data_IF_950607803795
#
_entry.id   IF_950607803795
#
_cell.length_a   1.000
_cell.length_b   1.000
_cell.length_c   1.000
_cell.angle_alpha   90.00
_cell.angle_beta   90.00
_cell.angle_gamma   90.00
#
_symmetry.space_group_name_H-M   'P 1'
#
loop_
_entity.id
_entity.type
_entity.pdbx_description
1 polymer ?
#
# COMPACT_ATOMS: atom_id res chain seq x y z
N UNK A 1 28.76 68.50 2.61
CA UNK A 1 29.02 67.20 2.07
C UNK A 1 28.48 66.14 2.72
N UNK A 2 27.64 65.33 1.49
CA UNK A 2 26.79 64.64 1.43
C UNK A 2 27.51 62.83 1.87
N UNK A 3 26.74 62.24 2.81
CA UNK A 3 26.96 61.12 3.33
C UNK A 3 25.45 60.18 3.75
N UNK A 4 25.60 59.47 2.28
CA UNK A 4 24.23 58.57 2.41
C UNK A 4 24.35 57.14 2.90
N UNK A 5 23.66 56.66 4.09
CA UNK A 5 23.66 55.87 4.89
C UNK A 5 22.30 55.01 3.87
N UNK A 6 23.02 54.06 2.91
CA UNK A 6 22.14 53.11 2.83
C UNK A 6 21.81 52.09 3.35
N UNK A 7 20.26 52.06 3.30
CA UNK A 7 19.82 50.85 3.89
C UNK A 7 19.85 49.02 3.38
N UNK A 8 20.61 48.42 3.69
CA UNK A 8 20.83 47.23 3.39
C UNK A 8 19.09 45.79 3.53
N UNK A 9 18.42 46.43 2.57
CA UNK A 9 17.06 45.35 2.94
C UNK A 9 17.84 43.54 2.15
N UNK A 10 18.03 42.88 3.04
CA UNK A 10 17.82 41.62 3.06
C UNK A 10 16.78 40.93 2.32
N UNK A 11 16.37 40.61 1.54
CA UNK A 11 15.34 39.90 0.99
C UNK A 11 15.54 38.47 1.29
N UNK A 12 15.05 37.65 2.11
CA UNK A 12 15.05 36.51 2.57
C UNK A 12 13.70 35.77 1.43
N UNK A 13 14.47 35.22 0.82
CA UNK A 13 13.86 33.97 -0.55
C UNK A 13 13.65 32.73 0.80
N UNK A 14 12.16 32.79 1.14
CA UNK A 14 11.59 31.54 1.30
C UNK A 14 11.74 30.16 0.26
N UNK A 15 12.43 29.53 -0.02
CA UNK A 15 12.13 28.54 -0.85
C UNK A 15 11.44 27.96 0.01
N UNK A 16 10.22 28.11 -0.39
CA UNK A 16 8.91 26.67 -0.28
C UNK A 16 9.30 25.22 -1.00
N UNK A 17 10.21 24.42 -1.06
CA UNK A 17 10.45 23.52 -1.20
C UNK A 17 9.01 22.54 -0.73
N UNK A 18 8.03 22.76 -1.99
CA UNK A 18 6.91 21.46 -1.88
C UNK A 18 7.77 20.50 -1.63
N UNK A 19 8.35 19.20 -0.51
CA UNK A 19 8.60 18.31 -0.39
C UNK A 19 7.56 17.65 -0.82
N UNK A 20 7.58 16.85 -2.49
CA UNK A 20 6.74 15.69 -2.46
C UNK A 20 6.88 14.39 -1.32
N UNK A 21 6.20 14.36 -1.14
CA UNK A 21 6.34 13.19 0.20
C UNK A 21 6.36 12.12 -0.63
N UNK A 22 7.73 11.83 -0.77
CA UNK A 22 7.91 10.44 -1.30
C UNK A 22 6.94 9.02 -0.71
N UNK A 23 6.63 8.14 -1.86
CA UNK A 23 5.27 7.34 -1.36
C UNK A 23 6.40 6.53 -0.84
N UNK A 24 5.81 5.47 0.57
CA UNK A 24 6.96 4.98 1.25
C UNK A 24 6.54 3.31 0.21
N UNK A 25 8.18 2.41 0.54
CA UNK A 25 8.63 1.10 0.11
C UNK A 25 7.17 0.67 -0.49
N UNK A 26 6.62 0.41 0.54
CA UNK A 26 5.70 -0.83 0.76
C UNK A 26 4.33 -0.44 0.03
N UNK A 27 3.83 0.82 0.01
CA UNK A 27 2.81 1.24 -0.54
C UNK A 27 3.06 1.63 -2.01
N UNK A 28 4.17 2.29 -2.21
CA UNK A 28 4.60 1.97 -4.09
C UNK A 28 4.69 0.63 -4.37
N UNK A 29 5.31 -0.67 -3.64
CA UNK A 29 5.20 -1.96 -3.85
C UNK A 29 3.52 -2.47 -4.37
N UNK A 30 3.25 -2.40 -3.28
CA UNK A 30 1.65 -2.41 -3.40
C UNK A 30 0.70 -1.97 -4.30
N UNK A 31 1.02 -0.55 -5.06
CA UNK A 31 0.50 0.13 -6.02
C UNK A 31 1.04 -0.42 -7.01
N UNK A 32 2.40 -0.93 -7.10
CA UNK A 32 2.89 -1.47 -8.54
C UNK A 32 2.74 -3.06 -8.86
N UNK A 33 2.77 -3.75 -8.06
CA UNK A 33 2.39 -5.32 -7.75
C UNK A 33 0.63 -5.35 -8.33
N UNK A 34 0.00 -5.18 -6.82
CA UNK A 34 -1.13 -5.48 -6.53
C UNK A 34 -2.30 -4.59 -7.44
N UNK A 35 -2.07 -3.42 -7.11
CA UNK A 35 -3.23 -2.38 -8.04
C UNK A 35 -3.47 -2.11 -9.64
N UNK A 36 -1.77 -2.05 -9.91
CA UNK A 36 -2.04 -1.45 -11.29
C UNK A 36 -1.94 -3.38 -12.24
N UNK A 37 -1.78 -4.89 -11.57
CA UNK A 37 -2.19 -5.65 -12.45
C UNK A 37 -2.88 -6.69 -11.98
N UNK A 38 -4.53 -5.89 -10.94
CA UNK A 38 -5.78 -6.65 -10.32
C UNK A 38 -6.31 -7.21 -11.85
N UNK A 39 -6.95 -6.66 -12.71
CA UNK A 39 -7.51 -7.10 -13.80
C UNK A 39 -6.17 -8.24 -14.93
N UNK A 40 -5.11 -8.38 -14.65
CA UNK A 40 -3.93 -8.45 -15.46
C UNK A 40 -3.29 -9.12 -14.70
N UNK A 41 -3.75 -10.08 -14.03
CA UNK A 41 -2.63 -11.58 -12.82
C UNK A 41 -1.66 -12.18 -13.59
N UNK A 42 -1.39 -12.45 -15.01
CA UNK A 42 -0.40 -12.95 -15.45
C UNK A 42 0.66 -11.66 -16.12
N UNK A 43 0.30 -10.46 -15.74
CA UNK A 43 1.31 -9.87 -15.74
C UNK A 43 2.14 -9.69 -14.56
N UNK A 44 1.03 -9.17 -13.35
CA UNK A 44 2.65 -9.58 -12.11
C UNK A 44 2.93 -11.03 -12.11
N UNK A 45 2.70 -11.84 -12.57
CA UNK A 45 3.00 -13.10 -12.16
C UNK A 45 4.56 -13.04 -13.55
N UNK A 46 4.67 -12.55 -14.46
CA UNK A 46 5.48 -12.08 -15.19
C UNK A 46 6.84 -11.07 -14.62
N UNK A 47 5.78 -10.00 -14.06
CA UNK A 47 7.16 -8.77 -13.20
C UNK A 47 7.97 -9.81 -12.13
N UNK A 48 6.64 -10.75 -11.43
CA UNK A 48 7.67 -11.22 -10.40
C UNK A 48 8.48 -12.61 -10.28
N UNK A 49 8.79 -12.82 -11.98
CA UNK A 49 9.42 -14.26 -12.63
C UNK A 49 11.14 -13.96 -11.94
N UNK A 50 11.51 -13.34 -11.73
CA UNK A 50 13.02 -12.93 -10.90
C UNK A 50 13.33 -13.14 -9.87
N UNK A 51 11.83 -13.43 -8.64
CA UNK A 51 12.19 -13.42 -7.56
C UNK A 51 12.20 -14.60 -6.90
N UNK A 52 12.24 -15.03 -5.87
CA UNK A 52 11.93 -16.37 -5.04
C UNK A 52 11.00 -16.67 -4.87
N UNK A 53 10.43 -17.48 -5.21
CA UNK A 53 9.13 -18.13 -5.05
C UNK A 53 9.36 -18.84 -3.40
N UNK A 54 8.14 -18.59 -2.74
CA UNK A 54 8.16 -19.30 -1.28
C UNK A 54 7.60 -21.06 -1.18
N UNK A 55 8.39 -22.07 -0.53
CA UNK A 55 8.20 -22.95 -0.47
C UNK A 55 6.70 -23.20 -0.31
N UNK A 56 6.05 -24.15 -0.80
CA UNK A 56 4.54 -24.37 -0.33
C UNK A 56 4.37 -24.36 0.75
N UNK A 57 5.03 -24.86 1.99
CA UNK A 57 4.84 -24.87 3.33
C UNK A 57 4.92 -23.17 4.09
N UNK A 58 5.64 -22.45 3.39
CA UNK A 58 6.22 -21.27 3.73
C UNK A 58 5.50 -19.85 3.09
N UNK A 59 4.95 -20.71 1.99
CA UNK A 59 3.49 -19.80 1.08
C UNK A 59 2.01 -19.78 2.16
N UNK A 60 2.02 -21.19 2.70
CA UNK A 60 0.30 -21.58 3.67
C UNK A 60 0.28 -19.66 3.94
N UNK A 61 1.04 -19.06 5.16
CA UNK A 61 0.78 -18.35 5.73
C UNK A 61 0.09 -16.93 5.02
N UNK A 62 0.73 -16.57 3.95
CA UNK A 62 0.48 -15.49 2.75
C UNK A 62 -0.72 -15.93 2.05
N UNK A 63 -0.81 -16.82 1.64
CA UNK A 63 -2.14 -17.16 0.90
C UNK A 63 -3.17 -17.63 1.70
N UNK A 64 -3.04 -17.33 2.88
CA UNK A 64 -4.50 -17.84 3.60
C UNK A 64 -5.05 -19.18 3.24
N UNK A 65 -6.29 -18.96 3.37
CA UNK A 65 -7.03 -20.60 2.97
C UNK A 65 -7.06 -20.91 1.28
N UNK A 66 -6.66 -19.76 0.62
CA UNK A 66 -5.86 -19.87 -1.05
C UNK A 66 -5.14 -20.47 -1.66
N UNK A 67 -5.19 -20.80 -2.72
CA UNK A 67 -4.57 -21.54 -4.08
C UNK A 67 -3.83 -20.20 -4.36
N UNK A 68 -2.56 -20.31 -4.55
CA UNK A 68 -1.50 -19.32 -5.58
C UNK A 68 -0.18 -19.51 -5.65
N UNK A 69 0.75 -18.08 -5.44
CA UNK A 69 2.44 -18.26 -5.39
C UNK A 69 2.47 -16.91 -4.97
N UNK A 70 3.31 -17.34 -3.88
CA UNK A 70 4.23 -16.08 -2.96
C UNK A 70 5.57 -16.05 -3.18
N UNK A 71 5.40 -14.66 -3.74
CA UNK A 71 7.27 -14.47 -4.04
C UNK A 71 7.72 -13.39 -2.97
N UNK A 72 9.43 -14.03 -2.15
CA UNK A 72 10.07 -12.99 -1.50
C UNK A 72 10.78 -12.05 -2.00
N UNK A 73 10.38 -10.87 -1.97
CA UNK A 73 11.07 -9.68 -2.36
C UNK A 73 12.11 -9.12 -1.10
N UNK A 74 13.39 -9.20 -1.64
CA UNK A 74 14.51 -8.48 -0.99
C UNK A 74 15.21 -7.28 -1.53
N UNK A 75 14.70 -5.98 -1.28
CA UNK A 75 15.52 -4.78 -2.06
C UNK A 75 16.72 -3.97 -0.64
N UNK A 76 17.17 -5.08 -0.51
CA UNK A 76 18.08 -4.64 0.89
C UNK A 76 18.04 -4.37 2.15
N UNK A 77 16.96 -3.19 2.04
CA UNK A 77 16.35 -2.42 3.35
C UNK A 77 15.41 -3.44 4.01
N UNK A 78 14.57 -3.95 2.99
CA UNK A 78 13.38 -4.47 3.83
C UNK A 78 12.66 -5.85 3.12
N UNK A 79 12.09 -6.57 3.75
CA UNK A 79 11.71 -8.38 3.53
C UNK A 79 10.33 -7.98 3.34
N UNK A 80 9.88 -8.00 2.17
CA UNK A 80 7.76 -8.27 1.44
C UNK A 80 8.40 -9.91 1.13
N UNK A 81 6.56 -9.90 1.37
CA UNK A 81 6.11 -10.92 0.66
C UNK A 81 4.88 -10.16 -0.23
N UNK A 82 5.05 -11.05 -1.56
CA UNK A 82 3.87 -11.06 -1.92
C UNK A 82 3.23 -11.86 -2.87
N UNK A 83 2.09 -11.82 -2.37
CA UNK A 83 0.72 -13.25 -2.54
C UNK A 83 -0.04 -13.05 -3.63
N UNK A 84 -0.29 -14.04 -4.84
CA UNK A 84 -1.36 -13.60 -5.58
C UNK A 84 -1.61 -15.12 -5.93
N UNK A 85 -2.91 -15.08 -4.81
CA UNK A 85 -4.31 -15.99 -5.28
C UNK A 85 -4.65 -15.91 -6.81
N UNK A 86 -5.53 -17.63 -6.84
CA UNK A 86 -6.04 -17.74 -8.23
C UNK A 86 -7.50 -17.22 -8.24
N UNK A 87 -7.75 -16.92 -7.30
CA UNK A 87 -9.12 -16.05 -7.50
C UNK A 87 -8.64 -14.10 -7.72
N UNK A 88 -7.71 -14.08 -7.68
CA UNK A 88 -7.31 -12.41 -8.09
C UNK A 88 -6.71 -11.41 -6.68
N UNK A 89 -7.05 -12.38 -5.20
CA UNK A 89 -6.89 -12.12 -4.48
C UNK A 89 -4.86 -11.64 -4.10
N UNK A 90 -4.42 -10.28 -4.44
CA UNK A 90 -2.90 -9.63 -4.09
C UNK A 90 -3.21 -9.07 -2.65
N UNK A 91 -2.13 -9.81 -2.21
CA UNK A 91 -1.58 -9.19 -0.95
C UNK A 91 0.09 -9.11 -0.73
N UNK A 92 0.26 -7.93 -0.24
CA UNK A 92 1.77 -7.25 0.11
C UNK A 92 1.63 -7.46 1.23
N UNK A 93 2.55 -7.84 2.12
CA UNK A 93 3.25 -8.15 3.35
C UNK A 93 4.15 -7.69 3.91
N UNK A 94 4.35 -6.98 4.73
CA UNK A 94 5.59 -6.27 5.08
C UNK A 94 6.25 -7.17 6.97
N UNK A 95 7.57 -7.36 7.17
CA UNK A 95 8.26 -7.83 8.26
C UNK A 95 8.60 -6.01 9.06
N UNK A 96 8.95 -5.15 8.44
CA UNK A 96 8.78 -3.62 9.01
C UNK A 96 8.16 -2.93 8.27
N UNK A 97 7.74 -1.93 9.19
CA UNK A 97 6.61 -0.58 8.29
C UNK A 97 6.21 0.88 9.37
N UNK A 98 6.66 1.53 8.78
CA UNK A 98 6.71 3.11 9.50
C UNK A 98 5.12 3.33 9.36
N UNK A 99 4.48 2.60 10.67
CA UNK A 99 2.83 2.48 10.65
C UNK A 99 2.22 3.78 10.07
N UNK A 100 2.47 4.95 10.84
CA UNK A 100 1.71 6.38 10.49
C UNK A 100 1.68 6.19 8.91
N UNK A 101 2.81 6.46 8.51
CA UNK A 101 3.65 6.84 6.84
C UNK A 101 2.81 5.77 6.02
N UNK A 102 2.97 4.30 6.51
CA UNK A 102 2.47 3.18 5.69
C UNK A 102 0.76 3.59 5.69
N UNK A 103 -0.27 3.75 6.85
CA UNK A 103 -1.04 4.39 7.03
C UNK A 103 -2.01 5.28 6.01
N UNK A 104 -1.20 6.64 6.37
CA UNK A 104 -1.24 7.72 5.53
C UNK A 104 -1.36 7.39 3.71
N UNK A 105 -0.07 6.62 3.49
CA UNK A 105 0.19 6.70 1.82
C UNK A 105 -0.95 5.83 1.35
N UNK A 106 -1.20 4.37 2.22
CA UNK A 106 -2.05 3.53 2.18
C UNK A 106 -3.88 4.72 1.46
N UNK A 107 -4.14 5.27 2.68
CA UNK A 107 -5.16 5.95 2.50
C UNK A 107 -5.53 7.11 0.97
N UNK A 108 -4.08 7.96 1.08
CA UNK A 108 -3.88 8.83 0.36
C UNK A 108 -4.03 7.78 -0.96
N UNK A 109 -3.46 6.56 -1.63
CA UNK A 109 -3.72 5.94 -2.64
C UNK A 109 -5.12 5.16 -2.99
N UNK A 110 -5.72 5.01 -2.04
CA UNK A 110 -6.92 4.70 -1.82
C UNK A 110 -8.51 4.99 -1.76
N UNK A 111 -7.90 6.32 -1.37
CA UNK A 111 -9.20 7.41 -1.03
C UNK A 111 -9.64 8.29 -2.40
N UNK A 112 -8.98 8.21 -3.63
CA UNK A 112 -9.17 8.90 -4.72
C UNK A 112 -9.23 7.92 -5.76
N UNK A 113 -10.45 7.21 -6.26
CA UNK A 113 -10.58 6.00 -7.57
C UNK A 113 -10.46 7.09 -8.55
N UNK A 114 -9.70 6.21 -9.68
CA UNK A 114 -9.93 6.33 -11.20
C UNK A 114 -11.23 6.27 -11.85
N UNK A 115 -11.89 7.92 -12.51
CA UNK A 115 -13.09 7.70 -13.11
C UNK A 115 -13.17 6.80 -13.74
N UNK A 116 -14.45 5.96 -13.88
CA UNK A 116 -15.57 6.68 -13.73
C UNK A 116 -16.14 6.06 -12.18
N UNK A 117 -14.86 5.28 -11.75
CA UNK A 117 -15.28 4.34 -10.02
C UNK A 117 -15.81 5.87 -8.94
N UNK A 118 -15.31 4.75 -7.64
CA UNK A 118 -15.78 6.21 -7.06
C UNK A 118 -15.67 5.57 -5.69
N UNK A 119 -14.23 6.09 -4.89
CA UNK A 119 -14.03 5.64 -3.80
C UNK A 119 -14.97 5.72 -2.79
N UNK A 120 -15.10 4.80 -1.95
CA UNK A 120 -15.96 4.82 -0.29
C UNK A 120 -15.42 4.28 0.82
N UNK A 121 -15.03 5.26 1.81
CA UNK A 121 -14.52 3.96 3.09
C UNK A 121 -15.26 2.88 3.60
N UNK A 122 -14.94 1.83 4.26
CA UNK A 122 -15.17 0.74 4.62
C UNK A 122 -15.27 0.62 6.03
N UNK A 123 -15.25 1.53 7.11
CA UNK A 123 -15.70 0.59 8.37
C UNK A 123 -15.70 -0.34 8.98
N UNK A 124 -14.66 -1.05 9.93
CA UNK A 124 -15.72 -2.19 10.16
C UNK A 124 -15.77 -3.46 9.48
N UNK A 125 -15.21 -3.52 8.71
CA UNK A 125 -15.08 -5.38 7.82
C UNK A 125 -14.11 -5.89 8.27
N UNK A 126 -13.26 -5.20 9.07
CA UNK A 126 -12.30 -6.72 10.35
C UNK A 126 -12.06 -5.70 11.55
N UNK A 127 -12.28 -6.73 12.94
CA UNK A 127 -11.96 -5.95 13.74
C UNK A 127 -10.62 -5.62 14.49
N UNK A 128 -10.34 -4.44 14.54
CA UNK A 128 -9.28 -3.75 15.33
C UNK A 128 -9.34 -4.06 16.47
N UNK A 129 -8.00 -4.17 16.77
CA UNK A 129 -7.65 -4.79 18.42
C UNK A 129 -6.96 -3.31 18.74
N UNK A 130 -6.31 -3.79 19.87
CA UNK A 130 -5.09 -2.55 20.83
C UNK A 130 -4.48 -2.25 20.28
N UNK A 131 -3.72 -3.25 19.46
CA UNK A 131 -2.26 -3.62 18.58
C UNK A 131 -2.59 -3.92 17.02
N UNK A 132 -3.65 -4.02 16.80
CA UNK A 132 -4.60 -4.10 14.93
C UNK A 132 -4.94 -3.13 15.04
N UNK A 133 -4.69 -2.34 13.80
CA UNK A 133 -5.38 -1.46 13.09
C UNK A 133 -5.92 -2.21 11.47
N UNK A 134 -7.16 -1.80 11.68
CA UNK A 134 -7.66 -2.42 9.94
C UNK A 134 -8.32 -1.31 8.91
N UNK A 135 -7.71 -0.53 8.09
CA UNK A 135 -7.99 0.61 7.34
C UNK A 135 -8.79 0.25 6.07
N UNK A 136 -10.05 0.58 5.34
CA UNK A 136 -10.61 -0.37 4.12
C UNK A 136 -11.05 0.82 3.00
N UNK A 137 -11.01 0.95 2.10
CA UNK A 137 -11.99 1.79 0.75
C UNK A 137 -12.30 0.77 -0.34
N UNK A 138 -13.48 1.14 -0.50
CA UNK A 138 -14.10 0.26 -1.76
C UNK A 138 -13.92 1.56 -2.87
N UNK A 139 -13.80 0.82 -3.67
CA UNK A 139 -13.91 1.15 -5.95
C UNK A 139 -14.96 0.45 -6.51
N UNK A 140 -15.98 1.61 -6.55
CA UNK A 140 -16.67 1.27 -7.53
C UNK A 140 -17.75 1.79 -8.40
N UNK A 141 -18.59 1.71 -9.34
CA UNK A 141 -19.52 2.53 -9.89
C UNK A 141 -20.96 2.40 -9.03
N UNK A 142 -21.72 3.21 -8.51
CA UNK A 142 -22.83 3.01 -7.72
C UNK A 142 -23.88 2.07 -7.97
N UNK A 143 -23.98 1.73 -9.70
CA UNK A 143 -25.15 0.61 -10.32
C UNK A 143 -24.09 -0.99 -9.61
N UNK A 144 -22.57 -0.67 -9.72
CA UNK A 144 -22.30 -2.08 -9.56
C UNK A 144 -22.69 -3.01 -8.11
N UNK A 145 -22.56 -4.28 -8.29
CA UNK A 145 -22.58 -5.36 -7.36
C UNK A 145 -21.61 -5.58 -6.54
N UNK A 146 -20.23 -5.40 -7.39
CA UNK A 146 -19.03 -5.51 -6.52
C UNK A 146 -18.23 -4.43 -6.72
N UNK A 147 -17.25 -4.32 -5.59
CA UNK A 147 -15.89 -3.25 -5.56
C UNK A 147 -15.16 -4.17 -4.99
N UNK A 148 -13.73 -3.37 -6.24
CA UNK A 148 -12.53 -3.51 -5.44
C UNK A 148 -12.21 -3.09 -3.98
N UNK A 149 -12.49 -4.11 -3.67
CA UNK A 149 -11.95 -3.79 -2.40
C UNK A 149 -10.22 -3.18 -1.65
N UNK A 150 -9.38 -2.12 -1.02
CA UNK A 150 -8.56 -2.40 -1.09
C UNK A 150 -8.55 -2.23 0.79
N UNK A 151 -7.59 -3.49 1.25
CA UNK A 151 -7.50 -3.49 2.41
C UNK A 151 -5.97 -3.21 3.00
N UNK A 152 -5.66 -2.12 4.33
CA UNK A 152 -4.03 -2.23 4.89
C UNK A 152 -4.69 -2.44 6.38
N UNK A 153 -4.07 -3.74 6.73
CA UNK A 153 -3.66 -4.15 8.35
C UNK A 153 -2.51 -4.07 8.66
N UNK A 154 -2.62 -3.20 10.27
CA UNK A 154 -1.09 -2.85 10.61
C UNK A 154 -1.28 -3.38 12.14
N UNK A 155 0.11 -3.71 12.13
CA UNK A 155 0.49 -4.25 13.61
C UNK A 155 1.60 -3.46 14.71
N UNK A 156 0.94 -2.87 15.54
CA UNK A 156 2.11 -2.42 16.23
C UNK A 156 2.95 -3.48 17.73
N UNK A 157 2.16 -4.47 17.40
CA UNK A 157 3.15 -5.39 18.40
C UNK A 157 4.43 -6.14 17.83
N UNK A 158 5.15 -5.79 18.90
CA UNK A 158 6.80 -6.54 18.45
C UNK A 158 6.95 -7.45 18.52
N UNK A 159 6.01 -8.38 18.68
CA UNK A 159 6.41 -10.31 18.04
C UNK A 159 5.58 -10.56 17.10
N UNK A 160 4.97 -9.75 16.28
CA UNK A 160 4.56 -9.96 14.95
C UNK A 160 5.33 -10.02 14.09
N UNK A 161 5.28 -10.70 13.41
CA UNK A 161 6.41 -11.39 12.12
C UNK A 161 6.12 -10.05 10.87
N UNK A 162 4.89 -9.99 11.05
CA UNK A 162 4.27 -8.46 9.77
C UNK A 162 3.85 -7.33 10.83
N UNK A 163 4.04 -6.15 9.92
CA UNK A 163 4.25 -5.31 10.84
C UNK A 163 2.63 -4.51 9.71
N UNK A 164 3.06 -4.42 8.12
CA UNK A 164 1.71 -4.00 7.26
C UNK A 164 1.57 -5.27 6.47
N UNK A 165 0.18 -5.27 5.91
CA UNK A 165 -0.42 -6.10 4.66
C UNK A 165 -1.15 -5.30 3.94
N UNK A 166 -1.56 -5.06 3.19
CA UNK A 166 -1.94 -4.40 2.28
C UNK A 166 -2.69 -5.22 1.08
N UNK A 167 -3.91 -5.49 0.63
CA UNK A 167 -4.60 -6.13 -0.06
C UNK A 167 -5.69 -5.78 -1.14
N UNK A 168 -6.08 -5.69 -2.47
CA UNK A 168 -6.90 -5.80 -3.59
C UNK A 168 -7.63 -6.87 -3.50
N UNK A 169 -9.00 -6.95 -3.18
CA UNK A 169 -9.84 -8.26 -3.61
C UNK A 169 -11.22 -7.85 -4.82
N UNK A 170 -12.00 -8.26 -5.73
CA UNK A 170 -12.78 -8.17 -5.76
C UNK A 170 -13.91 -8.65 -5.27
N UNK A 171 -14.99 -7.92 -4.40
CA UNK A 171 -16.12 -8.34 -3.31
C UNK A 171 -17.52 -7.78 -3.72
N UNK A 172 -18.60 -8.75 -3.06
CA UNK A 172 -20.14 -7.82 -3.35
C UNK A 172 -19.74 -7.07 -2.39
N UNK A 173 -20.69 -5.98 -2.83
CA UNK A 173 -20.32 -4.62 -2.31
C UNK A 173 -22.40 -4.89 -1.39
#
# INVERSE_FOLDING_TARGET
MRKALGTLTVLLLVSASCAASEVDDFTYLFAKTCMQNFYTPENLVTQMAANPVLEAESAKFFLGSGVGTAWSIDDGNAKYVVALRNDNVCVVFAAQAPIEEVTHNFVHSVSTAPPPLVAVERPGLVPSTEHIRTTAYGWSREQDKTELLFTLTTSSDHLSPVKAMASVALVAK
#
